data_IF_417050928490
#
_entry.id   IF_417050928490
#
_cell.length_a   1.000
_cell.length_b   1.000
_cell.length_c   1.000
_cell.angle_alpha   90.00
_cell.angle_beta   90.00
_cell.angle_gamma   90.00
#
_symmetry.space_group_name_H-M   'P 1'
#
loop_
_entity.id
_entity.type
_entity.pdbx_description
1 polymer ?
#
# COMPACT_ATOMS: atom_id res chain seq x y z
N UNK A 1 -14.12 4.60 9.94
CA UNK A 1 -13.15 3.77 10.79
C UNK A 1 -13.07 4.96 12.24
N UNK A 2 -12.22 6.34 12.43
CA UNK A 2 -12.08 6.98 12.68
C UNK A 2 -13.21 7.73 13.49
N UNK A 3 -13.98 8.27 12.46
CA UNK A 3 -15.69 9.28 12.31
C UNK A 3 -16.72 8.06 13.06
N UNK A 4 -16.09 6.95 12.25
CA UNK A 4 -17.48 5.92 12.76
C UNK A 4 -17.32 5.40 13.84
N UNK A 5 -16.76 6.21 15.00
CA UNK A 5 -15.95 5.58 16.39
C UNK A 5 -15.41 3.83 16.40
N UNK A 6 -15.10 3.38 15.71
CA UNK A 6 -14.58 1.87 15.68
C UNK A 6 -12.92 1.91 16.14
N UNK A 7 -12.62 2.53 15.28
CA UNK A 7 -11.09 2.87 16.06
C UNK A 7 -10.27 3.79 16.60
N UNK A 8 -9.76 4.52 17.72
CA UNK A 8 -9.11 5.29 18.31
C UNK A 8 -8.31 6.22 17.48
N UNK A 9 -8.30 7.30 17.77
CA UNK A 9 -7.66 8.46 16.74
C UNK A 9 -6.13 8.17 17.11
N UNK A 10 -5.73 8.20 18.31
CA UNK A 10 -4.48 8.02 18.52
C UNK A 10 -3.61 6.63 17.81
N UNK A 11 -4.49 5.80 18.11
CA UNK A 11 -4.15 4.22 17.56
C UNK A 11 -3.81 4.67 15.81
N UNK A 12 -4.93 5.41 15.35
CA UNK A 12 -4.45 5.86 14.02
C UNK A 12 -3.65 6.40 13.61
N UNK A 13 -3.03 7.55 14.53
CA UNK A 13 -1.71 7.96 14.59
C UNK A 13 -0.32 7.69 15.01
N UNK A 14 -0.58 6.34 15.84
CA UNK A 14 0.41 5.73 16.11
C UNK A 14 0.88 4.97 14.85
N UNK A 15 0.12 4.47 14.05
CA UNK A 15 0.01 3.11 12.73
C UNK A 15 0.77 3.35 11.79
N UNK A 16 2.21 3.81 11.12
CA UNK A 16 2.74 4.10 9.96
C UNK A 16 2.99 2.44 9.39
N UNK A 17 2.50 3.18 7.98
CA UNK A 17 2.97 2.14 6.85
C UNK A 17 4.69 1.84 6.41
N UNK A 18 5.36 0.83 6.63
CA UNK A 18 6.85 0.94 6.41
C UNK A 18 6.53 0.83 4.84
N UNK A 19 6.75 1.64 4.20
CA UNK A 19 6.73 1.68 2.40
C UNK A 19 7.31 3.08 2.12
N UNK A 20 8.26 3.37 1.53
CA UNK A 20 8.47 4.25 0.63
C UNK A 20 7.72 4.11 -0.66
N UNK A 21 7.81 5.21 -1.47
CA UNK A 21 7.50 5.02 -2.86
C UNK A 21 8.32 6.17 -3.72
N UNK A 22 9.69 5.65 -4.05
CA UNK A 22 10.37 7.06 -4.65
C UNK A 22 9.95 6.90 -5.92
N UNK A 23 10.23 8.66 -6.18
CA UNK A 23 10.37 9.23 -7.39
C UNK A 23 11.05 8.70 -8.67
N UNK A 24 11.21 8.65 -9.38
CA UNK A 24 12.27 8.05 -10.23
C UNK A 24 13.55 8.84 -10.29
N UNK A 25 13.82 9.88 -10.09
CA UNK A 25 15.02 10.69 -9.44
C UNK A 25 15.70 10.38 -8.33
N UNK A 26 14.98 9.80 -7.55
CA UNK A 26 15.30 9.47 -6.46
C UNK A 26 15.52 8.15 -5.73
N UNK A 27 15.69 7.30 -7.70
CA UNK A 27 16.43 5.75 -7.61
C UNK A 27 17.51 5.46 -7.61
N UNK A 28 18.62 6.95 -8.46
CA UNK A 28 19.76 7.25 -8.90
C UNK A 28 20.50 6.56 -7.11
N UNK A 29 22.00 6.01 -7.80
CA UNK A 29 22.57 5.76 -6.72
C UNK A 29 24.42 5.64 -7.39
N UNK A 30 25.04 4.51 -6.49
CA UNK A 30 26.72 4.70 -7.09
C UNK A 30 27.04 3.77 -7.98
N UNK A 31 25.68 3.19 -8.59
CA UNK A 31 25.98 2.31 -9.99
C UNK A 31 25.64 3.26 -11.55
N UNK A 32 26.62 3.07 -12.30
CA UNK A 32 25.74 3.40 -13.39
C UNK A 32 24.68 3.06 -14.23
N UNK A 33 23.46 3.84 -14.54
CA UNK A 33 22.15 3.63 -15.31
C UNK A 33 22.04 3.74 -16.75
N UNK A 34 21.73 2.34 -16.99
CA UNK A 34 21.96 2.30 -18.80
C UNK A 34 20.72 2.48 -19.51
N UNK A 35 19.42 2.36 -18.39
CA UNK A 35 17.86 2.73 -18.91
C UNK A 35 17.31 3.20 -17.49
N UNK A 36 16.06 4.13 -17.65
CA UNK A 36 15.50 4.15 -16.80
C UNK A 36 13.93 4.68 -16.77
N UNK A 37 13.10 4.08 -16.59
CA UNK A 37 11.74 4.03 -17.34
C UNK A 37 10.47 3.93 -16.04
N UNK A 38 9.55 4.12 -16.38
CA UNK A 38 8.46 4.07 -15.21
C UNK A 38 7.07 3.30 -16.09
N UNK A 39 6.47 2.26 -16.03
CA UNK A 39 5.27 1.96 -16.62
C UNK A 39 4.12 2.37 -15.44
N UNK A 40 2.89 2.50 -16.20
CA UNK A 40 1.75 2.75 -15.62
C UNK A 40 0.87 1.45 -15.71
N UNK A 41 0.68 0.93 -14.56
CA UNK A 41 -0.58 -0.47 -14.72
C UNK A 41 -1.77 -0.32 -13.46
N UNK A 42 -2.96 0.09 -14.28
CA UNK A 42 -4.12 -0.13 -14.22
C UNK A 42 -4.67 -1.08 -13.45
N UNK A 43 -5.47 -0.95 -12.33
CA UNK A 43 -5.70 -2.46 -11.82
C UNK A 43 -6.61 -2.92 -12.44
N UNK A 44 -7.50 -2.94 -13.41
CA UNK A 44 -8.09 -3.09 -14.48
C UNK A 44 -7.41 -4.47 -15.24
N UNK A 45 -6.07 -3.76 -15.60
CA UNK A 45 -5.10 -4.68 -16.81
C UNK A 45 -4.44 -6.04 -15.40
N UNK A 46 -4.70 -5.94 -14.19
CA UNK A 46 -4.28 -7.05 -13.71
C UNK A 46 -5.34 -8.50 -13.41
N UNK A 47 -6.57 -7.84 -13.07
CA UNK A 47 -7.49 -9.09 -13.14
C UNK A 47 -8.90 -8.72 -13.92
N UNK A 48 -9.10 -8.47 -15.20
CA UNK A 48 -10.12 -8.29 -16.05
C UNK A 48 -11.30 -7.86 -16.15
N UNK A 49 -11.73 -7.62 -14.53
CA UNK A 49 -12.54 -7.58 -14.14
C UNK A 49 -12.74 -6.95 -12.37
N UNK A 50 -11.59 -6.09 -12.22
CA UNK A 50 -11.18 -6.10 -10.56
C UNK A 50 -12.26 -5.21 -10.37
N UNK A 51 -13.11 -6.20 -9.66
CA UNK A 51 -14.00 -5.13 -8.82
C UNK A 51 -13.66 -4.53 -8.16
N UNK A 52 -14.27 -3.69 -6.79
CA UNK A 52 -14.01 -2.84 -5.71
C UNK A 52 -13.32 -4.17 -4.58
N UNK A 53 -13.92 -5.02 -4.81
CA UNK A 53 -13.87 -6.95 -3.93
C UNK A 53 -12.29 -6.92 -4.05
N UNK A 54 -11.89 -7.07 -5.39
CA UNK A 54 -10.61 -7.71 -5.70
C UNK A 54 -9.39 -6.94 -5.54
N UNK A 55 -9.49 -5.44 -5.31
CA UNK A 55 -8.84 -5.07 -4.92
C UNK A 55 -8.82 -4.46 -3.62
N UNK A 56 -9.66 -4.40 -2.32
CA UNK A 56 -9.78 -4.80 -1.29
C UNK A 56 -8.83 -6.10 -0.67
N UNK A 57 -8.96 -7.13 -1.49
CA UNK A 57 -8.32 -8.35 -1.30
C UNK A 57 -6.70 -8.39 -1.60
N UNK A 58 -6.79 -7.65 -3.08
CA UNK A 58 -5.17 -7.68 -3.45
C UNK A 58 -4.40 -6.41 -2.02
N UNK A 59 -4.94 -5.73 -1.24
CA UNK A 59 -4.72 -4.40 -0.66
C UNK A 59 -4.03 -5.46 0.95
N UNK A 60 -5.53 -6.54 1.34
CA UNK A 60 -5.50 -6.92 1.98
C UNK A 60 -4.22 -8.10 2.22
N UNK A 61 -4.05 -8.57 1.59
CA UNK A 61 -3.04 -9.80 1.62
C UNK A 61 -1.70 -9.12 1.84
N UNK A 62 -1.21 -7.72 1.22
CA UNK A 62 -0.02 -7.42 1.90
C UNK A 62 -0.24 -6.52 2.92
N UNK A 63 -1.41 -6.01 3.35
CA UNK A 63 -1.55 -5.04 4.91
C UNK A 63 -1.93 -5.79 5.88
N UNK A 64 -2.16 -7.32 5.85
CA UNK A 64 -3.01 -7.54 6.49
C UNK A 64 -2.23 -8.38 8.15
N UNK A 65 -1.05 -8.81 7.92
CA UNK A 65 -0.36 -9.03 9.47
C UNK A 65 -0.22 -7.54 10.05
N UNK A 66 0.48 -6.23 9.48
CA UNK A 66 0.59 -5.36 10.01
C UNK A 66 -0.47 -4.75 10.93
N UNK A 67 -1.59 -4.65 10.01
CA UNK A 67 -2.89 -4.19 10.49
C UNK A 67 -3.61 -5.11 12.00
N UNK A 68 -3.65 -6.32 11.21
CA UNK A 68 -3.63 -7.11 12.59
C UNK A 68 -2.71 -7.10 13.95
N UNK A 69 -1.60 -7.12 13.64
CA UNK A 69 -0.68 -6.62 14.69
C UNK A 69 -0.89 -5.55 15.68
N UNK A 70 -1.36 -4.09 14.89
CA UNK A 70 -1.04 -2.92 15.53
C UNK A 70 -3.15 -2.90 16.31
N UNK A 71 -4.05 -3.72 14.70
CA UNK A 71 -5.17 -2.86 15.86
C UNK A 71 -5.76 -4.20 16.34
N UNK A 72 -5.22 -5.53 16.20
CA UNK A 72 -6.00 -6.76 16.42
C UNK A 72 -7.09 -7.29 15.55
N UNK A 73 -7.35 -8.47 15.79
CA UNK A 73 -8.43 -8.97 14.87
C UNK A 73 -9.74 -8.50 15.16
N UNK A 74 -10.27 -8.62 13.75
CA UNK A 74 -11.55 -8.31 13.75
C UNK A 74 -12.35 -9.74 14.34
#
# INVERSE_FOLDING_TARGET
MVLEGAIDEEKLHSFNIPQYMPSPTEVEGSFAISRLDTSEIRWVDCCGSCGGEDVAKCMRSVAEPMLVEHFGET
#
